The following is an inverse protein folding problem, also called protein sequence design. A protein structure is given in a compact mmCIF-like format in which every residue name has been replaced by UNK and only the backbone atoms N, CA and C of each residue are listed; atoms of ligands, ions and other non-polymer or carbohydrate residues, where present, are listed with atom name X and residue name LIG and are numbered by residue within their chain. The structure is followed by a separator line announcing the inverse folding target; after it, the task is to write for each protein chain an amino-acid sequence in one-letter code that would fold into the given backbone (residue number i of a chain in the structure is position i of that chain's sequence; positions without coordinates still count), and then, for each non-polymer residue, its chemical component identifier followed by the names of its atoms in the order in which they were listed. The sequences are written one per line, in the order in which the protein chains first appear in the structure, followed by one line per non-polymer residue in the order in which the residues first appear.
data_IF_743940665300
#
_entry.id   IF_743940665300
#
_cell.length_a   1.000
_cell.length_b   1.000
_cell.length_c   1.000
_cell.angle_alpha   90.00
_cell.angle_beta   90.00
_cell.angle_gamma   90.00
#
_symmetry.space_group_name_H-M   'P 1'
#
loop_
_entity.id
_entity.type
_entity.pdbx_description
1 polymer ?
#
# COMPACT_ATOMS: atom_id res chain seq x y z
N UNK A 1 26.87 4.25 -48.60
CA UNK A 1 25.13 4.11 -49.93
C UNK A 1 23.53 3.96 -48.74
N UNK A 2 23.00 5.00 -49.48
CA UNK A 2 21.36 4.66 -49.00
C UNK A 2 21.13 4.95 -47.68
N UNK A 3 20.55 5.80 -47.34
CA UNK A 3 19.70 6.36 -46.26
C UNK A 3 17.97 6.11 -47.01
N UNK A 4 16.88 5.46 -46.26
CA UNK A 4 16.06 5.74 -46.52
C UNK A 4 15.04 4.87 -45.18
N UNK A 5 13.63 5.51 -44.76
CA UNK A 5 12.92 6.91 -44.53
C UNK A 5 11.89 5.96 -43.73
N UNK A 6 11.42 7.35 -42.77
CA UNK A 6 10.80 7.27 -42.03
C UNK A 6 8.95 7.79 -42.90
N UNK A 7 8.33 7.83 -43.12
CA UNK A 7 7.13 8.37 -43.65
C UNK A 7 6.74 9.63 -42.92
N UNK A 8 6.70 10.68 -43.82
CA UNK A 8 6.44 11.83 -43.21
C UNK A 8 4.84 12.26 -43.70
N UNK A 9 3.81 12.47 -42.88
CA UNK A 9 2.57 13.16 -43.15
C UNK A 9 2.24 14.39 -42.69
N UNK A 10 2.72 15.55 -43.45
CA UNK A 10 1.94 16.75 -43.55
C UNK A 10 0.55 16.83 -43.42
N UNK A 11 -0.57 17.70 -42.86
CA UNK A 11 -0.09 18.82 -42.31
C UNK A 11 -1.80 19.76 -41.52
N UNK A 12 -1.36 20.13 -40.69
CA UNK A 12 -2.12 21.56 -40.48
C UNK A 12 -2.37 22.28 -39.54
N UNK A 13 -1.71 23.66 -39.69
CA UNK A 13 -1.07 24.66 -39.15
C UNK A 13 -2.25 24.94 -38.53
N UNK A 14 -2.41 25.62 -37.12
CA UNK A 14 -3.74 26.53 -36.74
C UNK A 14 -3.39 26.53 -34.84
N UNK A 15 -1.79 26.99 -34.72
CA UNK A 15 -1.48 27.39 -33.34
C UNK A 15 -0.96 28.65 -33.70
N UNK A 16 -1.76 29.83 -33.86
CA UNK A 16 -1.32 31.12 -33.36
C UNK A 16 -2.80 31.83 -33.31
N UNK A 17 -3.18 32.26 -32.02
CA UNK A 17 -3.64 33.17 -31.71
C UNK A 17 -4.05 33.22 -30.15
N UNK A 18 -3.85 32.59 -29.45
CA UNK A 18 -4.49 32.96 -27.82
C UNK A 18 -3.24 33.41 -26.93
N UNK A 19 -3.68 34.40 -26.91
CA UNK A 19 -3.07 35.52 -25.79
C UNK A 19 -2.89 34.32 -24.51
N UNK A 20 -1.47 34.86 -23.69
CA UNK A 20 -1.05 33.93 -22.45
C UNK A 20 -2.03 34.46 -21.65
N UNK A 21 -3.09 35.48 -21.67
CA UNK A 21 -4.08 36.11 -20.67
C UNK A 21 -5.29 34.98 -20.36
N UNK A 22 -5.67 34.49 -21.94
CA UNK A 22 -6.58 33.52 -22.26
C UNK A 22 -6.52 32.24 -21.83
N UNK A 23 -5.36 31.90 -20.90
CA UNK A 23 -4.84 30.41 -20.65
C UNK A 23 -4.94 30.45 -19.08
N UNK A 24 -4.55 31.93 -18.08
CA UNK A 24 -5.16 31.90 -16.83
C UNK A 24 -6.42 31.97 -16.50
N UNK A 25 -7.25 32.55 -17.02
CA UNK A 25 -9.06 32.62 -17.23
C UNK A 25 -9.65 30.97 -17.16
N UNK A 26 -9.07 30.12 -17.77
CA UNK A 26 -9.67 28.73 -18.32
C UNK A 26 -9.24 28.00 -16.92
N UNK A 27 -8.03 28.21 -16.18
CA UNK A 27 -7.68 27.71 -14.75
C UNK A 27 -9.13 28.06 -13.76
N UNK A 28 -9.19 29.69 -13.83
CA UNK A 28 -10.17 30.24 -12.21
C UNK A 28 -11.51 30.06 -12.25
N UNK A 29 -12.06 28.65 -13.50
CA UNK A 29 -13.79 28.70 -13.27
C UNK A 29 -13.76 27.10 -13.16
N UNK A 30 -12.87 26.40 -12.21
CA UNK A 30 -12.92 24.92 -12.00
C UNK A 30 -12.68 24.73 -10.30
N UNK A 31 -13.10 25.60 -9.55
CA UNK A 31 -13.28 25.62 -8.48
C UNK A 31 -14.22 24.57 -8.31
N UNK A 32 -13.54 22.93 -8.41
CA UNK A 32 -14.33 21.42 -7.46
C UNK A 32 -14.28 22.42 -6.30
N UNK A 33 -15.11 22.68 -5.53
CA UNK A 33 -15.50 22.27 -4.21
C UNK A 33 -15.44 21.07 -3.95
N UNK A 34 -14.63 20.07 -3.41
CA UNK A 34 -14.84 18.70 -3.17
C UNK A 34 -15.60 19.29 -2.07
N UNK A 35 -17.36 18.60 -2.12
CA UNK A 35 -17.68 17.98 -1.30
C UNK A 35 -16.94 17.27 -0.10
N UNK A 36 -17.55 16.99 1.05
CA UNK A 36 -16.90 16.27 1.90
C UNK A 36 -16.99 14.97 1.60
N UNK A 37 -17.65 14.34 0.40
CA UNK A 37 -17.56 13.53 0.48
C UNK A 37 -16.49 12.83 -0.28
N UNK A 38 -16.36 13.61 -1.42
CA UNK A 38 -15.27 13.45 -2.13
C UNK A 38 -14.26 13.26 -1.23
N UNK A 39 -13.93 13.94 -0.46
CA UNK A 39 -12.36 14.14 0.39
C UNK A 39 -12.59 13.26 1.12
N UNK A 40 -13.53 12.59 1.98
CA UNK A 40 -13.43 11.10 3.07
C UNK A 40 -13.29 9.69 1.70
N UNK A 41 -14.13 9.55 0.70
CA UNK A 41 -13.31 8.96 -0.23
C UNK A 41 -12.44 8.90 -0.82
N UNK A 42 -11.74 9.91 -1.06
CA UNK A 42 -10.47 10.00 -1.76
C UNK A 42 -9.37 9.72 -0.41
N UNK A 43 -9.72 10.14 1.00
CA UNK A 43 -9.10 9.33 2.32
C UNK A 43 -8.72 8.13 2.25
N UNK A 44 -9.85 7.65 2.01
CA UNK A 44 -9.98 6.33 2.25
C UNK A 44 -9.28 4.88 1.02
N UNK A 45 -9.22 5.87 -0.20
CA UNK A 45 -8.90 5.39 -1.43
C UNK A 45 -7.41 5.27 -1.49
N UNK A 46 -6.49 6.48 -0.54
CA UNK A 46 -4.98 6.95 -0.50
C UNK A 46 -4.75 5.90 1.11
N UNK A 47 -5.76 5.97 2.12
CA UNK A 47 -4.90 5.18 2.95
C UNK A 47 -5.09 3.34 2.66
N UNK A 48 -6.12 3.18 1.77
CA UNK A 48 -6.44 1.65 1.58
C UNK A 48 -5.14 1.14 0.31
N UNK A 49 -4.32 2.08 -0.31
CA UNK A 49 -3.04 2.60 -0.91
C UNK A 49 -2.31 1.79 -0.29
N UNK A 50 -1.73 2.84 1.01
CA UNK A 50 -1.13 2.74 1.61
C UNK A 50 -0.68 1.32 2.79
N UNK A 51 -2.24 0.86 2.76
CA UNK A 51 -2.17 -0.47 3.35
C UNK A 51 -1.27 -1.35 2.68
N UNK A 52 -2.06 -1.20 1.02
CA UNK A 52 -1.93 -2.54 0.48
C UNK A 52 0.12 -2.25 0.01
N UNK A 53 0.06 -0.90 0.03
CA UNK A 53 1.60 -1.42 0.22
C UNK A 53 2.96 -1.54 0.75
N UNK A 54 2.19 -1.76 2.55
CA UNK A 54 2.83 -2.12 3.59
C UNK A 54 2.67 -3.26 3.49
N UNK A 55 1.65 -3.95 3.02
CA UNK A 55 1.34 -5.80 3.12
C UNK A 55 2.70 -6.47 1.86
N UNK A 56 2.69 -5.97 0.64
CA UNK A 56 3.56 -6.22 -0.22
C UNK A 56 4.34 -5.99 0.23
N UNK A 57 5.05 -5.36 1.12
CA UNK A 57 6.37 -4.92 1.94
C UNK A 57 7.03 -5.95 2.67
N UNK A 58 5.75 -6.47 3.69
CA UNK A 58 5.70 -6.98 4.72
C UNK A 58 5.89 -8.56 3.90
N UNK A 59 5.08 -9.25 2.96
CA UNK A 59 5.35 -10.18 2.39
C UNK A 59 6.79 -10.11 1.69
N UNK A 60 7.10 -9.32 0.93
CA UNK A 60 8.43 -9.67 0.39
C UNK A 60 9.56 -10.25 1.75
N UNK A 61 9.68 -8.95 2.82
CA UNK A 61 10.50 -9.61 4.10
C UNK A 61 9.39 -10.68 4.16
N UNK A 62 8.91 -11.38 4.56
CA UNK A 62 8.63 -12.76 4.85
C UNK A 62 9.03 -13.64 4.27
N UNK A 63 9.17 -13.13 2.74
CA UNK A 63 9.87 -14.51 1.77
C UNK A 63 11.50 -14.59 1.76
N UNK A 64 11.72 -13.45 1.94
CA UNK A 64 13.21 -13.39 2.61
C UNK A 64 13.92 -14.05 3.49
N UNK A 65 12.95 -13.92 4.48
CA UNK A 65 12.70 -14.59 5.97
C UNK A 65 13.01 -16.24 5.58
N UNK A 66 11.98 -16.63 5.11
CA UNK A 66 11.51 -17.79 4.81
C UNK A 66 12.66 -18.46 3.99
N UNK A 67 13.25 -17.93 2.79
CA UNK A 67 14.37 -18.30 2.18
C UNK A 67 15.61 -18.29 2.70
N UNK A 68 16.19 -17.08 3.81
CA UNK A 68 17.29 -17.47 4.56
C UNK A 68 16.79 -18.67 5.54
N UNK A 69 15.86 -18.74 6.01
CA UNK A 69 15.95 -20.43 7.29
C UNK A 69 15.84 -21.56 5.63
N UNK A 70 15.01 -21.92 5.08
CA UNK A 70 15.45 -22.81 4.07
C UNK A 70 17.13 -23.12 3.64
N UNK A 71 18.06 -22.15 3.54
CA UNK A 71 19.66 -22.04 3.28
C UNK A 71 19.88 -22.42 4.56
N UNK A 72 19.81 -21.62 5.59
CA UNK A 72 20.65 -22.74 6.93
C UNK A 72 20.08 -24.15 7.11
N UNK A 73 18.68 -24.59 6.94
CA UNK A 73 18.44 -26.04 6.69
C UNK A 73 18.99 -26.58 5.74
N UNK A 74 19.36 -25.97 4.63
CA UNK A 74 19.94 -26.90 3.53
C UNK A 74 21.79 -26.81 3.66
N UNK A 75 22.52 -25.77 4.65
CA UNK A 75 23.70 -25.92 4.70
C UNK A 75 23.52 -26.63 6.38
N UNK A 76 22.72 -27.02 7.28
CA UNK A 76 22.67 -27.66 8.12
C UNK A 76 22.64 -29.47 7.53
N UNK A 77 21.75 -29.56 6.75
CA UNK A 77 21.77 -31.22 6.12
C UNK A 77 23.27 -31.15 5.57
N UNK A 78 23.79 -30.88 4.78
CA UNK A 78 24.82 -30.79 4.52
C UNK A 78 25.81 -31.10 4.95
N UNK A 79 25.96 -30.51 5.85
CA UNK A 79 26.91 -30.73 7.30
C UNK A 79 26.84 -31.96 8.09
N UNK A 80 25.51 -32.46 8.09
CA UNK A 80 25.40 -33.70 8.65
C UNK A 80 25.83 -34.64 7.73
N UNK A 81 25.12 -34.39 6.37
CA UNK A 81 25.59 -35.84 5.40
C UNK A 81 27.65 -35.83 5.25
N UNK A 82 28.34 -34.71 5.63
CA UNK A 82 29.80 -34.31 5.75
C UNK A 82 30.44 -34.87 6.55
N UNK A 83 29.41 -34.95 8.07
CA UNK A 83 30.44 -36.11 8.92
C UNK A 83 29.51 -37.38 8.63
N UNK A 84 28.97 -37.44 8.37
CA UNK A 84 27.90 -39.34 7.67
C UNK A 84 29.34 -39.69 7.11
N UNK A 85 29.84 -39.19 6.20
CA UNK A 85 31.03 -39.20 5.00
C UNK A 85 32.23 -39.12 5.97
N UNK A 86 32.86 -38.56 6.94
CA UNK A 86 33.75 -38.32 7.49
C UNK A 86 33.93 -39.67 8.26
N UNK A 87 32.66 -40.50 9.02
CA UNK A 87 32.59 -41.82 9.57
C UNK A 87 33.11 -42.88 8.86
N UNK A 88 32.22 -42.75 8.02
CA UNK A 88 32.05 -44.17 6.92
C UNK A 88 33.45 -44.03 5.99
N UNK A 89 33.40 -43.51 5.80
CA UNK A 89 35.02 -43.49 4.63
C UNK A 89 36.61 -43.32 5.57
N UNK A 90 37.49 -43.75 4.49
CA UNK A 90 38.60 -44.83 4.46
C UNK A 90 39.86 -43.43 5.48
N UNK A 91 40.48 -44.21 6.39
CA UNK A 91 41.48 -43.81 7.40
C UNK A 91 42.05 -43.19 7.14
N UNK A 92 42.28 -42.50 5.66
CA UNK A 92 43.51 -41.67 4.76
C UNK A 92 43.28 -40.05 5.53
N UNK A 93 44.16 -39.68 6.13
CA UNK A 93 44.81 -38.35 7.00
C UNK A 93 44.36 -37.04 6.24
N UNK A 94 44.85 -37.20 4.85
CA UNK A 94 44.69 -36.43 3.36
C UNK A 94 42.99 -35.83 3.30
N UNK A 95 42.04 -37.49 3.16
CA UNK A 95 40.88 -37.45 3.30
C UNK A 95 39.97 -36.23 4.51
N UNK A 96 40.53 -36.80 5.65
CA UNK A 96 40.22 -36.69 6.71
C UNK A 96 40.19 -35.12 7.18
N UNK A 97 41.42 -34.38 6.69
CA UNK A 97 41.99 -32.81 6.42
C UNK A 97 41.36 -32.24 5.79
N UNK A 98 40.90 -32.42 4.57
CA UNK A 98 39.81 -32.05 3.67
C UNK A 98 38.34 -31.84 4.15
N UNK A 99 38.03 -32.91 4.60
CA UNK A 99 36.68 -33.07 5.26
C UNK A 99 36.50 -31.97 5.94
N UNK A 100 37.46 -31.61 7.10
CA UNK A 100 37.29 -30.82 8.27
C UNK A 100 37.45 -29.69 7.53
N UNK A 101 38.37 -29.60 6.71
CA UNK A 101 38.32 -27.97 5.86
C UNK A 101 37.05 -27.48 5.65
N UNK A 102 36.28 -28.94 4.80
CA UNK A 102 35.11 -28.73 4.30
C UNK A 102 33.72 -28.21 5.15
N UNK A 103 34.10 -28.81 6.50
CA UNK A 103 33.42 -28.49 7.87
C UNK A 103 33.13 -26.96 8.32
N UNK A 104 34.40 -26.20 8.29
CA UNK A 104 34.84 -25.42 8.87
C UNK A 104 34.01 -24.31 8.04
N UNK A 105 34.24 -24.50 6.39
CA UNK A 105 33.34 -23.46 5.42
C UNK A 105 31.90 -23.82 5.74
N UNK A 106 31.05 -24.84 6.17
CA UNK A 106 29.88 -25.05 5.98
C UNK A 106 29.67 -23.92 7.56
N UNK A 107 30.62 -24.50 8.15
CA UNK A 107 29.97 -23.88 9.84
C UNK A 107 29.93 -22.14 9.68
N UNK A 108 31.49 -21.64 8.99
CA UNK A 108 31.51 -20.15 8.72
C UNK A 108 30.05 -19.62 7.99
N UNK A 109 29.73 -20.55 6.89
CA UNK A 109 28.45 -20.03 6.41
C UNK A 109 26.83 -20.14 6.82
N UNK A 110 27.11 -21.18 8.06
CA UNK A 110 25.78 -21.16 8.43
C UNK A 110 26.03 -19.76 9.59
N UNK A 111 27.01 -19.59 10.27
CA UNK A 111 26.89 -18.49 10.77
C UNK A 111 26.59 -17.22 10.13
N UNK A 112 26.93 -17.26 9.06
CA UNK A 112 26.85 -15.69 8.09
C UNK A 112 25.58 -15.60 7.93
N UNK A 113 24.56 -16.87 8.05
CA UNK A 113 22.90 -17.53 7.06
C UNK A 113 22.48 -16.46 8.31
N UNK A 114 23.11 -17.36 10.42
CA UNK A 114 22.35 -17.25 11.11
C UNK A 114 22.02 -15.07 11.14
N UNK A 115 23.42 -14.95 11.58
CA UNK A 115 23.40 -13.20 11.06
C UNK A 115 22.45 -12.35 10.16
N UNK A 116 22.31 -13.44 8.86
CA UNK A 116 21.61 -12.60 8.04
C UNK A 116 19.85 -12.50 8.35
N UNK A 117 19.88 -13.87 9.10
CA UNK A 117 18.66 -14.26 9.53
C UNK A 117 17.68 -13.25 10.82
N UNK A 118 18.87 -12.80 11.79
CA UNK A 118 18.83 -12.03 12.66
C UNK A 118 18.37 -10.48 12.21
N UNK A 119 19.15 -10.06 10.95
CA UNK A 119 18.98 -8.78 9.97
C UNK A 119 17.49 -8.74 9.54
N UNK A 120 17.34 -9.90 8.72
CA UNK A 120 16.15 -10.22 8.08
C UNK A 120 14.75 -10.02 9.39
N UNK A 121 14.87 -10.92 10.11
CA UNK A 121 14.18 -10.98 11.73
C UNK A 121 13.85 -9.03 11.99
N UNK A 122 14.57 -8.74 12.21
CA UNK A 122 14.51 -7.61 12.61
C UNK A 122 13.91 -6.49 11.47
N UNK A 123 13.98 -6.71 10.18
CA UNK A 123 13.23 -5.69 9.26
C UNK A 123 11.81 -6.59 8.91
N UNK A 124 11.65 -7.24 9.36
CA UNK A 124 10.27 -8.08 8.99
C UNK A 124 9.40 -7.44 10.21
N UNK A 125 9.90 -7.39 11.34
CA UNK A 125 9.34 -6.80 12.69
C UNK A 125 9.02 -5.60 12.40
N UNK A 126 9.99 -4.84 11.78
CA UNK A 126 9.45 -3.11 11.64
C UNK A 126 8.83 -3.11 10.61
N UNK A 127 8.76 -4.02 9.44
CA UNK A 127 7.60 -3.92 7.98
C UNK A 127 5.82 -4.31 9.04
N UNK A 128 6.39 -5.18 9.87
CA UNK A 128 4.94 -5.85 10.33
C UNK A 128 4.08 -4.85 11.43
N UNK A 129 5.38 -4.09 11.62
CA UNK A 129 4.76 -2.50 12.71
C UNK A 129 3.93 -1.53 11.77
N UNK A 130 4.88 -1.38 11.22
CA UNK A 130 4.19 -0.60 9.54
C UNK A 130 3.13 -0.91 9.15
N UNK A 131 2.89 -2.63 8.74
CA UNK A 131 1.80 -2.98 8.49
C UNK A 131 0.40 -2.72 9.12
N UNK A 132 1.04 -2.73 10.92
CA UNK A 132 0.04 -3.05 11.51
C UNK A 132 -0.87 -1.66 11.85
N UNK A 133 -0.07 -0.13 11.71
CA UNK A 133 -0.14 1.48 12.09
C UNK A 133 -1.35 1.42 10.67
N UNK A 134 -0.68 1.07 9.54
CA UNK A 134 -1.79 1.31 8.07
C UNK A 134 -2.98 0.72 8.42
N UNK A 135 -3.31 -0.66 9.14
CA UNK A 135 -4.16 -1.17 9.29
C UNK A 135 -5.11 -0.49 10.32
N UNK A 136 -5.00 0.04 11.22
CA UNK A 136 -5.05 0.60 12.06
C UNK A 136 -5.50 2.11 11.36
N UNK A 137 -5.05 2.48 10.90
CA UNK A 137 -5.38 4.06 10.45
C UNK A 137 -6.33 4.01 9.29
N UNK A 138 -6.52 2.77 8.49
CA UNK A 138 -7.68 2.54 7.42
C UNK A 138 -8.91 2.04 8.27
N UNK A 139 -9.26 1.08 9.53
CA UNK A 139 -9.77 1.60 10.28
C UNK A 139 -10.42 2.95 11.20
N UNK A 140 -9.69 3.85 11.29
CA UNK A 140 -10.16 4.81 11.94
C UNK A 140 -10.91 5.48 11.20
N UNK A 141 -10.34 5.45 9.92
CA UNK A 141 -11.00 6.62 8.37
C UNK A 141 -12.38 5.64 8.28
N UNK A 142 -12.43 4.46 7.94
CA UNK A 142 -13.83 3.92 7.83
C UNK A 142 -15.04 3.90 8.92
N UNK A 143 -14.50 4.32 10.42
CA UNK A 143 -14.93 4.90 11.39
C UNK A 143 -15.55 6.15 10.79
N UNK A 144 -14.62 6.90 11.02
CA UNK A 144 -14.63 8.59 10.35
C UNK A 144 -16.17 8.94 9.21
N UNK A 145 -15.98 7.77 8.18
CA UNK A 145 -17.22 7.89 7.48
C UNK A 145 -18.11 7.66 7.55
N UNK A 146 -18.42 6.42 8.41
CA UNK A 146 -19.34 5.89 9.06
C UNK A 146 -20.14 7.26 9.93
N UNK A 147 -19.28 7.91 10.60
CA UNK A 147 -19.75 8.74 11.19
C UNK A 147 -20.46 9.57 11.06
N UNK A 148 -20.03 10.39 9.67
CA UNK A 148 -19.90 11.64 8.97
C UNK A 148 -21.52 11.01 8.17
N UNK A 149 -21.68 9.89 7.51
CA UNK A 149 -23.17 9.91 6.82
C UNK A 149 -23.99 9.75 8.14
N UNK A 150 -23.95 8.72 9.06
CA UNK A 150 -25.14 9.29 10.36
C UNK A 150 -25.28 10.68 10.45
N UNK A 151 -24.06 11.70 10.39
CA UNK A 151 -24.54 13.08 10.86
C UNK A 151 -25.10 13.66 9.58
N UNK A 152 -24.91 13.43 8.31
CA UNK A 152 -25.42 14.14 6.89
C UNK A 152 -26.64 13.69 7.19
N UNK A 153 -27.34 12.40 7.74
CA UNK A 153 -28.36 11.63 7.92
C UNK A 153 -29.35 11.81 8.43
N UNK A 154 -28.53 12.68 9.73
CA UNK A 154 -29.80 13.20 10.45
C UNK A 154 -29.71 14.38 10.21
N UNK A 155 -28.76 15.14 9.82
CA UNK A 155 -29.12 16.77 9.11
C UNK A 155 -30.23 16.95 8.22
N UNK A 156 -30.50 15.49 7.28
CA UNK A 156 -31.35 15.81 6.41
C UNK A 156 -32.74 15.36 6.94
N UNK A 157 -32.54 14.64 7.71
CA UNK A 157 -33.82 13.89 8.51
C UNK A 157 -34.05 15.47 9.43
N UNK A 158 -33.83 16.13 9.64
CA UNK A 158 -33.83 17.33 11.09
C UNK A 158 -34.19 18.92 9.87
N UNK A 159 -33.32 18.55 9.17
CA UNK A 159 -34.23 19.27 7.80
C UNK A 159 -35.49 19.41 7.22
N UNK A 160 -35.82 17.91 6.83
CA UNK A 160 -37.09 17.74 6.42
C UNK A 160 -38.08 17.95 7.72
N UNK A 161 -37.89 17.42 9.05
CA UNK A 161 -38.99 17.46 9.64
C UNK A 161 -39.27 19.28 9.98
N UNK A 162 -37.93 20.27 10.05
CA UNK A 162 -38.56 21.86 10.01
C UNK A 162 -39.35 21.61 8.89
N UNK A 163 -38.89 21.47 7.65
CA UNK A 163 -39.95 22.04 6.10
C UNK A 163 -40.98 21.21 6.61
N UNK A 164 -41.35 20.43 7.16
CA UNK A 164 -42.65 19.70 7.55
C UNK A 164 -43.48 20.55 8.37
N UNK A 165 -42.88 20.57 9.24
CA UNK A 165 -43.89 22.09 10.60
C UNK A 165 -43.91 23.55 9.62
N UNK A 166 -43.13 23.91 9.11
CA UNK A 166 -43.28 25.60 9.03
C UNK A 166 -44.31 25.41 7.37
N UNK A 167 -44.60 24.37 6.91
CA UNK A 167 -45.24 23.59 5.73
C UNK A 167 -47.06 24.01 6.58
N UNK A 168 -46.92 23.09 8.30
CA UNK A 168 -47.59 22.82 8.82
C UNK A 168 -48.13 24.14 9.33
N UNK A 169 -47.27 24.55 9.58
CA UNK A 169 -47.64 26.24 10.70
C UNK A 169 -48.06 27.40 9.62
N UNK A 170 -47.78 27.41 8.16
CA UNK A 170 -48.41 28.11 7.16
C UNK A 170 -49.68 27.59 7.09
N UNK A 171 -49.90 26.01 6.83
CA UNK A 171 -50.85 26.20 6.10
C UNK A 171 -52.34 26.65 7.69
N UNK A 172 -51.64 26.45 8.43
CA UNK A 172 -52.86 26.96 10.00
C UNK A 172 -52.76 28.63 9.99
N UNK A 173 -51.71 29.15 9.59
CA UNK A 173 -51.65 30.45 9.73
C UNK A 173 -53.16 31.30 8.49
N UNK A 174 -52.95 30.00 6.87
CA UNK A 174 -53.99 30.98 6.08
C UNK A 174 -55.59 30.06 6.76
N UNK A 175 -55.74 29.26 7.17
CA UNK A 175 -57.07 29.01 7.58
C UNK A 175 -57.63 29.51 8.96
N UNK A 176 -57.10 30.30 9.70
CA UNK A 176 -57.44 31.81 10.85
C UNK A 176 -58.16 32.92 9.92
N UNK A 177 -57.36 33.29 9.03
CA UNK A 177 -57.98 34.73 7.99
C UNK A 177 -59.10 34.29 7.10
N UNK A 178 -58.95 32.90 6.43
CA UNK A 178 -60.36 32.52 5.80
C UNK A 178 -61.66 32.46 6.95
N UNK A 179 -61.86 32.41 8.12
CA UNK A 179 -63.27 32.36 9.08
C UNK A 179 -63.78 33.64 9.35
N UNK A 180 -62.74 34.57 9.23
CA UNK A 180 -63.60 35.98 10.01
C UNK A 180 -64.49 36.43 8.71
#
# INVERSE_FOLDING_TARGET
MLARGCPSGKASESWKTSSPEKRHEKFRKKGHSMTEDNRMESLRKYRQWQKRQAEEELEKSRRLLERARQTLLDTEDDREKSLIALEEQPDSLSWKEICYLYLDVLDKRMESVRQELSGLQSSFEDRRAIWTSAWNEMKKIEILIENERKNRDRALLYHEERRMDDALAGRRGTSREAGA
#
